data_IF_073133355829
#
_entry.id   IF_073133355829
#
_cell.length_a   1.000
_cell.length_b   1.000
_cell.length_c   1.000
_cell.angle_alpha   90.00
_cell.angle_beta   90.00
_cell.angle_gamma   90.00
#
_symmetry.space_group_name_H-M   'P 1'
#
loop_
_entity.id
_entity.type
_entity.pdbx_description
1 polymer ?
#
# COMPACT_ATOMS: atom_id res chain seq x y z
N UNK A 1 21.45 -4.72 5.19
CA UNK A 1 21.34 -5.62 3.64
C UNK A 1 19.67 -4.90 3.65
N UNK A 2 19.49 -4.30 2.07
CA UNK A 2 18.50 -3.67 1.59
C UNK A 2 17.20 -4.63 1.23
N UNK A 3 17.18 -5.88 1.10
CA UNK A 3 16.30 -6.81 0.88
C UNK A 3 15.52 -7.05 2.23
N UNK A 4 16.05 -7.05 3.44
CA UNK A 4 15.31 -7.55 4.78
C UNK A 4 14.78 -6.17 5.24
N UNK A 5 14.99 -5.33 4.91
CA UNK A 5 13.95 -3.56 4.75
C UNK A 5 12.87 -3.87 3.94
N UNK A 6 12.88 -4.05 2.52
CA UNK A 6 11.97 -4.53 1.55
C UNK A 6 11.09 -5.45 2.12
N UNK A 7 11.56 -6.79 2.62
CA UNK A 7 11.03 -7.27 3.39
C UNK A 7 10.23 -7.17 4.06
N UNK A 8 10.51 -6.46 5.46
CA UNK A 8 9.81 -5.89 6.60
C UNK A 8 8.51 -5.32 6.24
N UNK A 9 8.56 -4.22 5.17
CA UNK A 9 7.87 -3.37 4.85
C UNK A 9 6.62 -3.94 4.22
N UNK A 10 7.15 -5.10 3.25
CA UNK A 10 5.90 -5.61 2.54
C UNK A 10 5.38 -6.63 3.40
N UNK A 11 5.72 -7.19 4.13
CA UNK A 11 5.02 -8.10 5.89
C UNK A 11 4.34 -7.12 6.50
N UNK A 12 4.59 -5.92 6.64
CA UNK A 12 3.62 -5.12 7.53
C UNK A 12 2.75 -4.36 6.38
N UNK A 13 2.95 -4.02 5.17
CA UNK A 13 1.61 -3.98 4.06
C UNK A 13 0.48 -5.13 3.81
N UNK A 14 0.98 -6.42 3.80
CA UNK A 14 0.48 -8.06 3.94
C UNK A 14 -0.42 -8.14 4.86
N UNK A 15 0.12 -7.62 6.14
CA UNK A 15 -0.64 -7.76 7.44
C UNK A 15 -2.06 -7.10 7.60
N UNK A 16 -1.78 -5.51 6.87
CA UNK A 16 -2.89 -4.54 7.07
C UNK A 16 -3.81 -5.06 6.02
N UNK A 17 -3.23 -5.73 5.00
CA UNK A 17 -4.29 -6.17 4.13
C UNK A 17 -5.23 -7.85 4.30
N UNK A 18 -4.27 -8.10 5.20
CA UNK A 18 -5.05 -9.29 6.00
C UNK A 18 -6.33 -9.30 6.77
N UNK A 19 -5.80 -7.57 7.34
CA UNK A 19 -7.06 -7.20 8.89
C UNK A 19 -8.15 -6.66 7.80
N UNK A 20 -7.90 -6.11 6.55
CA UNK A 20 -9.21 -5.60 6.01
C UNK A 20 -9.83 -6.92 5.11
N UNK A 21 -9.34 -8.52 4.77
CA UNK A 21 -9.79 -9.06 4.32
C UNK A 21 -8.97 -10.40 5.02
N UNK A 22 -9.87 -11.41 6.09
CA UNK A 22 -9.78 -12.15 6.24
C UNK A 22 -9.84 -13.22 5.69
N UNK A 23 -10.07 -13.72 4.58
CA UNK A 23 -9.99 -14.73 3.80
C UNK A 23 -8.83 -14.97 3.01
N UNK A 24 -8.00 -16.11 3.60
CA UNK A 24 -6.81 -16.52 3.72
C UNK A 24 -6.95 -17.16 2.05
N UNK A 25 -6.20 -16.85 0.74
CA UNK A 25 -6.04 -17.48 -0.49
C UNK A 25 -7.16 -17.02 -1.42
N UNK A 26 -8.37 -15.97 -0.98
CA UNK A 26 -8.74 -14.81 -2.27
C UNK A 26 -8.07 -13.97 -2.94
N UNK A 27 -8.16 -13.55 -4.26
CA UNK A 27 -7.10 -12.63 -4.90
C UNK A 27 -8.14 -11.47 -4.39
N UNK A 28 -7.34 -10.67 -3.97
CA UNK A 28 -8.14 -9.33 -4.01
C UNK A 28 -8.44 -8.81 -4.78
N UNK A 29 -10.07 -8.61 -4.87
CA UNK A 29 -10.62 -7.95 -6.26
C UNK A 29 -10.99 -6.75 -6.71
N UNK A 30 -9.91 -5.57 -5.70
CA UNK A 30 -9.37 -4.66 -5.87
C UNK A 30 -8.56 -4.44 -5.84
N UNK A 31 -7.67 -3.10 -6.74
CA UNK A 31 -6.16 -2.89 -6.77
C UNK A 31 -5.52 -2.23 -5.58
N UNK A 32 -4.80 -2.28 -4.98
CA UNK A 32 -4.45 -1.51 -3.81
C UNK A 32 -3.54 -0.37 -3.98
N UNK A 33 -3.88 0.98 -2.85
CA UNK A 33 -3.20 2.19 -3.02
C UNK A 33 -2.38 1.51 -1.40
N UNK A 34 -0.94 2.14 -1.42
CA UNK A 34 -1.19 2.65 -0.03
C UNK A 34 -0.22 3.90 0.37
N UNK A 35 -0.93 4.31 1.38
CA UNK A 35 -0.70 5.34 1.59
C UNK A 35 -0.31 5.81 2.67
N UNK A 36 0.67 6.49 2.82
CA UNK A 36 2.24 6.56 3.92
C UNK A 36 1.43 7.98 4.88
N UNK A 37 1.44 8.11 5.87
CA UNK A 37 1.41 8.83 6.96
C UNK A 37 2.12 10.27 6.72
N UNK A 38 3.42 10.69 5.88
CA UNK A 38 3.80 11.90 5.18
C UNK A 38 3.46 12.08 4.04
N UNK A 39 2.35 11.46 3.68
CA UNK A 39 2.23 11.70 2.54
C UNK A 39 0.24 12.05 2.64
N UNK A 40 0.81 13.17 1.09
CA UNK A 40 -0.71 13.95 1.35
C UNK A 40 -1.63 13.01 0.78
N UNK A 41 -2.64 13.53 1.30
CA UNK A 41 -4.05 12.41 1.02
C UNK A 41 -3.92 12.29 -1.01
N UNK A 42 -4.16 11.22 -1.03
CA UNK A 42 -4.17 10.94 -2.81
C UNK A 42 -5.72 11.31 -3.32
N UNK A 43 -5.27 12.40 -4.40
CA UNK A 43 -6.54 12.68 -4.87
C UNK A 43 -7.52 11.57 -5.55
N UNK A 44 -9.14 12.01 -5.56
CA UNK A 44 -9.99 11.40 -5.45
C UNK A 44 -9.84 9.93 -7.15
N UNK A 45 -9.07 11.01 -8.46
CA UNK A 45 -8.87 10.30 -9.47
C UNK A 45 -7.64 9.10 -9.31
N UNK A 46 -6.68 9.48 -8.64
CA UNK A 46 -5.41 8.10 -7.89
C UNK A 46 -6.22 7.33 -7.12
N UNK A 47 -7.17 7.49 -6.45
CA UNK A 47 -8.14 6.33 -5.10
C UNK A 47 -9.46 5.50 -5.93
N UNK A 48 -9.88 6.28 -7.45
CA UNK A 48 -10.83 5.89 -7.70
C UNK A 48 -10.76 3.84 -8.75
N UNK A 49 -11.89 3.23 -7.40
CA UNK A 49 -11.43 2.18 -7.74
C UNK A 49 -11.03 1.33 -6.83
N UNK A 50 -9.88 1.91 -5.92
CA UNK A 50 -8.61 1.48 -5.68
C UNK A 50 -8.95 1.07 -3.80
N UNK A 51 -8.77 0.48 -3.16
CA UNK A 51 -8.59 0.23 -1.94
C UNK A 51 -7.12 0.56 -1.51
N UNK A 52 -7.63 1.74 -0.40
CA UNK A 52 -6.78 2.61 0.46
C UNK A 52 -6.17 1.25 1.72
N UNK A 53 -4.77 1.31 1.35
CA UNK A 53 -4.50 0.98 3.08
C UNK A 53 -3.58 1.85 3.49
N UNK A 54 -3.38 2.16 4.49
CA UNK A 54 -2.95 3.48 5.42
C UNK A 54 -1.86 2.75 6.42
N UNK A 55 -0.70 3.48 6.15
CA UNK A 55 0.40 2.64 7.15
C UNK A 55 0.80 3.85 7.71
N UNK A 56 0.90 3.66 9.15
CA UNK A 56 1.46 4.72 10.28
C UNK A 56 3.10 4.71 10.55
N UNK A 57 3.67 4.97 8.87
CA UNK A 57 5.20 4.85 8.88
C UNK A 57 5.01 6.07 8.09
N UNK A 58 6.19 7.01 7.78
CA UNK A 58 6.33 7.79 7.06
C UNK A 58 6.99 6.96 5.36
N UNK A 59 7.10 7.59 4.53
CA UNK A 59 7.18 6.79 3.22
C UNK A 59 8.68 6.86 3.09
N UNK A 60 9.39 5.65 2.99
CA UNK A 60 10.58 5.42 2.53
C UNK A 60 11.07 6.20 1.15
N UNK A 61 12.06 6.55 1.06
CA UNK A 61 13.24 7.34 0.63
C UNK A 61 12.87 6.30 -1.47
N UNK A 62 12.86 4.90 -1.14
CA UNK A 62 13.14 4.09 -2.22
C UNK A 62 11.45 3.63 -2.90
N UNK A 63 10.64 4.22 -1.97
CA UNK A 63 9.25 3.57 -1.95
C UNK A 63 8.88 4.76 -3.43
N UNK A 64 9.03 4.41 -4.73
CA UNK A 64 8.89 5.79 -5.41
C UNK A 64 6.81 5.52 -5.94
N UNK A 65 6.33 6.36 -6.27
CA UNK A 65 5.08 6.39 -6.43
C UNK A 65 5.27 6.03 -8.05
N UNK A 66 4.54 5.08 -8.45
CA UNK A 66 3.94 4.32 -10.07
C UNK A 66 3.24 5.56 -10.64
N UNK A 67 3.78 6.80 -11.06
CA UNK A 67 2.54 7.49 -11.86
C UNK A 67 1.83 6.57 -13.22
N UNK A 68 1.27 6.29 -13.24
CA UNK A 68 -0.11 5.75 -14.27
C UNK A 68 -0.45 7.05 -14.66
N UNK A 69 -0.41 8.15 -15.17
CA UNK A 69 -0.93 9.35 -15.66
C UNK A 69 -1.38 8.13 -17.39
N UNK A 70 -2.54 7.96 -17.12
CA UNK A 70 -3.32 7.73 -18.69
C UNK A 70 -3.45 9.47 -19.18
#
# INVERSE_FOLDING_TARGET
>A
NCYSRVRELTNKIKAKIMEYNPYIGESQDKPIHIQFSDSEKPADEVVNGKRIIEMDIPRPSWFKRTFKAD
#
